data_IF_038515595498
#
_entry.id   IF_038515595498
#
_cell.length_a   1.000
_cell.length_b   1.000
_cell.length_c   1.000
_cell.angle_alpha   90.00
_cell.angle_beta   90.00
_cell.angle_gamma   90.00
#
_symmetry.space_group_name_H-M   'P 1'
#
loop_
_entity.id
_entity.type
_entity.pdbx_description
1 polymer ?
#
# COMPACT_ATOMS: atom_id res chain seq x y z
N UNK A 1 -16.29 -11.48 0.68
CA UNK A 1 -15.30 -12.09 0.23
C UNK A 1 -14.30 -13.08 0.91
N UNK A 2 -13.80 -12.87 1.92
CA UNK A 2 -12.87 -13.47 2.82
C UNK A 2 -13.76 -15.06 3.27
N UNK A 3 -14.88 -14.78 3.67
CA UNK A 3 -15.63 -16.36 4.06
C UNK A 3 -15.62 -17.04 3.09
N UNK A 4 -16.48 -16.90 1.82
CA UNK A 4 -16.37 -17.19 0.60
C UNK A 4 -15.22 -18.28 0.10
N UNK A 5 -14.29 -17.42 0.09
CA UNK A 5 -12.91 -18.37 0.16
C UNK A 5 -12.58 -19.00 0.97
N UNK A 6 -12.55 -18.90 2.25
CA UNK A 6 -11.96 -19.95 3.26
C UNK A 6 -13.71 -21.28 3.53
N UNK A 7 -14.82 -21.03 2.62
CA UNK A 7 -15.60 -22.25 2.17
C UNK A 7 -14.84 -23.10 1.47
N UNK A 8 -14.00 -22.76 0.79
CA UNK A 8 -12.87 -23.17 -0.84
C UNK A 8 -11.89 -23.97 -0.13
N UNK A 9 -11.48 -23.16 1.27
CA UNK A 9 -10.08 -22.73 1.36
C UNK A 9 -9.75 -24.01 2.80
N UNK A 10 -10.61 -24.10 3.34
CA UNK A 10 -10.26 -24.72 4.49
C UNK A 10 -10.77 -25.95 4.56
N UNK A 11 -11.45 -26.75 3.82
CA UNK A 11 -11.76 -27.91 3.25
C UNK A 11 -10.45 -28.93 2.88
N UNK A 12 -9.48 -28.25 2.21
CA UNK A 12 -8.27 -28.98 1.45
C UNK A 12 -7.01 -28.59 2.55
N UNK A 13 -7.36 -27.55 3.50
CA UNK A 13 -6.23 -26.82 4.26
C UNK A 13 -4.78 -26.27 3.65
N UNK A 14 -5.76 -25.59 2.19
CA UNK A 14 -4.36 -24.80 1.23
C UNK A 14 -5.19 -22.93 0.84
N UNK A 15 -4.03 -22.09 0.54
CA UNK A 15 -3.95 -20.93 -0.02
C UNK A 15 -3.99 -20.05 0.35
N UNK A 16 -4.10 -18.57 -0.25
CA UNK A 16 -3.67 -17.65 0.28
C UNK A 16 -4.38 -16.40 0.46
N UNK A 17 -4.72 -15.95 1.25
CA UNK A 17 -5.83 -14.54 0.91
C UNK A 17 -4.97 -13.35 1.30
N UNK A 18 -5.16 -12.44 0.19
CA UNK A 18 -4.54 -11.06 0.69
C UNK A 18 -4.96 -10.17 0.03
N UNK A 19 -5.66 -9.88 1.28
CA UNK A 19 -6.54 -8.07 1.27
C UNK A 19 -5.90 -7.05 0.57
N UNK A 20 -6.57 -6.18 -0.03
CA UNK A 20 -5.44 -4.91 -0.75
C UNK A 20 -6.04 -3.50 0.98
N UNK A 21 -5.07 -3.74 1.67
CA UNK A 21 -5.13 -2.69 2.72
C UNK A 21 -4.27 -1.36 1.88
N UNK A 22 -4.15 -0.77 2.93
CA UNK A 22 -3.49 0.67 2.73
C UNK A 22 -2.62 1.26 3.98
N UNK A 23 -1.83 2.60 4.04
CA UNK A 23 -1.15 3.14 4.73
C UNK A 23 -2.54 3.57 5.53
N UNK A 24 -3.61 4.30 5.00
CA UNK A 24 -4.38 4.97 5.39
C UNK A 24 -5.48 3.90 6.50
N UNK A 25 -4.93 2.24 6.74
CA UNK A 25 -5.56 1.36 7.74
C UNK A 25 -4.74 1.67 8.75
N UNK A 26 -3.80 2.71 8.79
CA UNK A 26 -2.76 2.99 9.90
C UNK A 26 -3.14 4.30 10.71
N UNK A 27 -3.35 4.97 9.35
CA UNK A 27 -3.30 6.19 9.85
C UNK A 27 -4.09 6.86 8.85
N UNK A 28 -5.38 7.68 9.63
CA UNK A 28 -6.28 8.16 8.87
C UNK A 28 -5.98 10.29 8.47
N UNK A 29 -6.98 10.44 7.29
CA UNK A 29 -6.98 11.75 6.98
C UNK A 29 -7.92 12.63 6.57
N UNK A 30 -7.76 13.93 6.45
CA UNK A 30 -8.98 14.28 6.14
C UNK A 30 -9.59 13.93 4.74
N UNK A 31 -11.23 14.64 4.75
CA UNK A 31 -11.75 13.87 3.39
C UNK A 31 -11.82 12.44 3.12
N UNK A 32 -11.52 11.77 3.72
CA UNK A 32 -11.35 10.35 3.43
C UNK A 32 -11.94 9.24 4.77
N UNK A 33 -12.66 9.89 5.84
CA UNK A 33 -13.32 9.42 7.50
C UNK A 33 -13.43 7.75 7.44
N UNK A 34 -14.75 7.54 5.96
CA UNK A 34 -15.34 6.58 5.73
C UNK A 34 -14.43 5.28 5.39
N UNK A 35 -13.46 5.97 4.25
CA UNK A 35 -12.39 5.03 3.49
C UNK A 35 -11.07 4.46 5.07
N UNK A 36 -10.91 5.52 5.37
CA UNK A 36 -10.27 4.92 6.54
C UNK A 36 -10.63 4.40 7.74
N UNK A 37 -11.72 4.42 8.10
CA UNK A 37 -12.61 3.72 8.88
C UNK A 37 -12.69 2.18 8.56
N UNK A 38 -12.76 1.85 7.02
CA UNK A 38 -13.14 0.77 6.59
C UNK A 38 -11.75 0.24 6.32
N UNK A 39 -10.69 0.54 5.89
CA UNK A 39 -9.12 0.24 5.95
C UNK A 39 -9.15 -0.71 6.85
N UNK A 40 -9.10 0.25 8.35
CA UNK A 40 -8.65 -0.20 9.65
C UNK A 40 -9.74 -0.81 10.19
N UNK A 41 -11.11 -1.40 9.76
CA UNK A 41 -11.80 -2.66 9.74
C UNK A 41 -10.94 -3.42 8.97
N UNK A 42 -10.82 -3.72 8.05
CA UNK A 42 -9.95 -4.66 7.64
C UNK A 42 -8.83 -5.34 8.21
N UNK A 43 -8.41 -4.85 8.78
CA UNK A 43 -6.83 -5.23 9.36
C UNK A 43 -7.30 -5.68 10.75
N UNK A 44 -7.88 -4.69 11.79
CA UNK A 44 -8.84 -5.72 12.49
C UNK A 44 -8.96 -6.86 12.49
N UNK A 45 -10.10 -7.03 11.74
CA UNK A 45 -10.76 -8.23 11.04
C UNK A 45 -9.84 -9.23 10.58
N UNK A 46 -8.55 -9.03 9.79
CA UNK A 46 -7.60 -9.92 9.39
C UNK A 46 -6.63 -10.36 10.79
N UNK A 47 -6.73 -9.33 11.64
CA UNK A 47 -5.78 -9.89 12.43
C UNK A 47 -6.65 -10.93 13.60
N UNK A 48 -7.85 -10.44 13.97
CA UNK A 48 -8.79 -12.01 14.22
C UNK A 48 -8.77 -12.85 13.38
N UNK A 49 -9.11 -13.19 12.17
CA UNK A 49 -9.57 -14.44 11.88
C UNK A 49 -8.10 -14.85 12.05
N UNK A 50 -6.44 -14.38 11.58
CA UNK A 50 -5.36 -14.58 11.77
C UNK A 50 -5.01 -15.62 12.60
N UNK A 51 -5.14 -14.88 14.04
CA UNK A 51 -5.56 -15.72 15.14
C UNK A 51 -6.61 -16.76 15.28
N UNK A 52 -7.67 -17.06 14.85
CA UNK A 52 -8.03 -18.04 14.90
C UNK A 52 -7.75 -19.20 14.07
N UNK A 53 -7.14 -18.82 12.77
CA UNK A 53 -6.70 -19.70 11.97
C UNK A 53 -5.52 -20.46 12.67
N UNK A 54 -4.41 -19.71 13.33
CA UNK A 54 -3.15 -20.26 14.66
C UNK A 54 -4.13 -21.31 15.17
N UNK A 55 -5.05 -20.99 16.34
CA UNK A 55 -5.86 -21.57 16.82
C UNK A 55 -5.99 -23.24 16.28
N UNK A 56 -6.67 -23.07 15.15
CA UNK A 56 -7.12 -24.31 14.71
C UNK A 56 -6.40 -25.03 14.13
N UNK A 57 -4.85 -24.11 13.66
CA UNK A 57 -3.66 -25.16 13.06
C UNK A 57 -3.74 -25.32 11.48
N UNK A 58 -4.41 -24.30 11.12
CA UNK A 58 -5.17 -24.32 9.90
C UNK A 58 -3.63 -23.75 9.06
N UNK A 59 -3.58 -24.89 7.52
CA UNK A 59 -1.98 -23.89 6.83
C UNK A 59 -2.90 -23.15 5.36
N UNK A 60 -3.89 -22.47 5.54
CA UNK A 60 -4.31 -21.19 4.76
C UNK A 60 -3.64 -19.52 5.41
N UNK A 61 -3.33 -19.43 4.39
CA UNK A 61 -2.47 -18.11 4.57
C UNK A 61 -3.43 -17.02 4.34
N UNK A 62 -3.00 -15.49 5.12
CA UNK A 62 -3.47 -14.45 5.37
C UNK A 62 -2.28 -13.54 4.92
N UNK A 63 -2.07 -12.57 3.84
CA UNK A 63 -0.61 -11.57 3.91
C UNK A 63 -1.49 -10.46 3.60
N UNK A 64 -1.14 -9.44 4.49
CA UNK A 64 -1.72 -7.92 4.44
C UNK A 64 -1.16 -7.58 3.02
N UNK A 65 -1.07 -6.74 2.28
CA UNK A 65 -0.89 -5.62 1.17
C UNK A 65 -1.11 -4.30 1.71
N UNK A 66 -0.49 -3.60 2.36
CA UNK A 66 -0.50 -2.08 2.36
C UNK A 66 -0.34 -1.44 1.20
N UNK A 67 -1.01 -0.39 0.48
CA UNK A 67 -0.82 -0.09 -1.00
C UNK A 67 -0.59 1.23 -0.46
N UNK A 68 0.81 2.45 -1.41
CA UNK A 68 0.85 3.81 -0.97
C UNK A 68 -0.22 4.07 -2.14
N UNK A 69 -0.26 5.50 -2.65
CA UNK A 69 -1.22 6.46 -3.74
C UNK A 69 -0.77 5.33 -4.53
N UNK A 70 -1.44 5.44 -5.27
CA UNK A 70 -1.82 4.66 -6.54
C UNK A 70 -2.20 5.15 -8.06
N UNK A 71 -1.55 5.18 -9.23
CA UNK A 71 -2.02 6.39 -10.47
C UNK A 71 -2.96 5.18 -11.14
N UNK A 72 -4.13 5.15 -10.72
CA UNK A 72 -5.49 4.11 -11.20
C UNK A 72 -6.46 5.32 -11.91
N UNK A 73 -7.19 4.89 -12.81
CA UNK A 73 -8.31 5.95 -13.34
C UNK A 73 -9.41 6.41 -11.94
N UNK A 74 -9.33 6.05 -11.33
CA UNK A 74 -10.22 5.94 -10.15
C UNK A 74 -10.36 7.43 -9.82
N UNK A 75 -9.79 8.41 -9.83
CA UNK A 75 -10.26 9.85 -9.40
C UNK A 75 -10.83 10.94 -11.03
N UNK A 76 -10.45 9.58 -12.06
CA UNK A 76 -12.09 10.16 -12.80
C UNK A 76 -13.30 10.28 -13.36
N UNK A 77 -13.53 9.26 -12.06
CA UNK A 77 -14.94 8.64 -12.53
C UNK A 77 -15.32 8.34 -11.17
N UNK A 78 -14.80 8.62 -9.71
CA UNK A 78 -15.39 8.69 -8.73
C UNK A 78 -15.96 10.00 -8.16
N UNK A 79 -17.44 9.43 -8.04
CA UNK A 79 -17.69 10.42 -7.26
C UNK A 79 -17.23 11.37 -6.11
N UNK A 80 -17.03 13.06 -6.61
CA UNK A 80 -16.46 13.75 -5.69
C UNK A 80 -17.29 15.19 -5.57
N UNK A 81 -17.31 15.43 -4.32
CA UNK A 81 -17.78 16.63 -3.61
C UNK A 81 -16.84 17.83 -3.59
N UNK A 82 -15.53 17.62 -3.87
CA UNK A 82 -14.57 18.36 -3.73
C UNK A 82 -14.44 19.22 -4.76
N UNK A 83 -14.33 20.62 -4.34
CA UNK A 83 -13.89 21.68 -5.46
C UNK A 83 -13.16 21.77 -6.53
N UNK A 84 -12.17 21.46 -6.29
CA UNK A 84 -10.91 20.66 -7.35
C UNK A 84 -11.29 19.25 -7.46
N UNK A 85 -10.77 19.04 -8.80
CA UNK A 85 -10.43 17.62 -8.37
C UNK A 85 -9.82 16.69 -8.08
N UNK A 86 -10.28 15.25 -7.72
CA UNK A 86 -9.22 14.89 -6.57
C UNK A 86 -7.93 14.13 -7.36
N UNK A 87 -7.07 13.97 -6.35
CA UNK A 87 -5.87 13.19 -6.67
C UNK A 87 -4.95 12.58 -5.72
N UNK A 88 -4.58 11.22 -6.02
CA UNK A 88 -3.48 10.74 -5.06
C UNK A 88 -2.87 11.16 -3.44
N UNK A 89 -2.81 11.30 -3.16
CA UNK A 89 -1.93 12.04 -2.02
C UNK A 89 -0.09 11.71 -2.57
N UNK A 90 0.72 12.50 -3.05
CA UNK A 90 1.94 12.26 -3.47
C UNK A 90 2.64 11.68 -2.27
N UNK A 91 3.98 10.52 -2.49
CA UNK A 91 4.21 10.28 -3.51
C UNK A 91 2.87 8.95 -4.19
N UNK A 92 2.90 9.42 -6.18
CA UNK A 92 2.09 8.52 -6.61
C UNK A 92 3.12 7.08 -6.97
N UNK A 93 2.59 5.98 -6.94
CA UNK A 93 3.26 4.93 -7.73
C UNK A 93 2.55 4.31 -9.15
N UNK A 94 3.01 3.51 -10.08
CA UNK A 94 2.17 2.97 -11.46
C UNK A 94 1.47 2.05 -10.79
N UNK A 95 0.26 1.32 -10.98
CA UNK A 95 -0.11 0.45 -11.00
C UNK A 95 0.60 -0.90 -10.79
N UNK A 96 1.31 -1.05 -11.82
CA UNK A 96 2.30 -2.47 -11.97
C UNK A 96 3.00 -3.07 -10.15
N UNK A 97 3.43 -1.35 -9.49
CA UNK A 97 4.13 -1.59 -8.52
C UNK A 97 2.84 -2.22 -7.46
N UNK A 98 1.85 -2.34 -7.44
CA UNK A 98 0.60 -2.67 -6.58
C UNK A 98 0.78 -4.61 -7.30
N UNK A 99 0.60 -4.43 -8.52
CA UNK A 99 0.45 -5.23 -9.38
C UNK A 99 1.61 -6.69 -8.89
N UNK A 100 2.56 -5.97 -8.57
CA UNK A 100 4.10 -7.22 -8.43
C UNK A 100 3.40 -7.53 -6.96
N UNK A 101 3.54 -6.73 -6.13
CA UNK A 101 3.75 -6.56 -4.62
C UNK A 101 2.62 -8.05 -4.22
N UNK A 102 0.96 -7.61 -5.01
CA UNK A 102 -0.32 -8.90 -4.87
C UNK A 102 0.25 -9.86 -5.19
N UNK A 103 0.76 -9.91 -6.14
CA UNK A 103 1.37 -11.27 -6.88
C UNK A 103 2.00 -12.38 -6.03
N UNK A 104 3.52 -11.17 -5.36
CA UNK A 104 4.15 -11.93 -4.87
C UNK A 104 3.62 -12.50 -3.51
N UNK A 105 2.89 -11.62 -2.72
CA UNK A 105 2.05 -11.60 -1.62
C UNK A 105 0.94 -12.95 -1.73
N UNK A 106 0.44 -13.57 -2.70
CA UNK A 106 -0.31 -14.51 -3.01
C UNK A 106 0.68 -15.65 -3.44
N UNK A 107 2.03 -16.21 -2.80
CA UNK A 107 3.48 -17.09 -2.69
C UNK A 107 3.97 -17.00 -1.68
N UNK A 108 3.67 -15.93 -1.38
CA UNK A 108 4.69 -16.12 0.06
C UNK A 108 4.04 -16.04 1.42
N UNK A 109 4.49 -16.73 2.40
CA UNK A 109 3.93 -16.95 4.13
C UNK A 109 4.05 -15.43 4.91
N UNK A 110 3.69 -14.52 4.36
CA UNK A 110 4.25 -13.28 4.95
C UNK A 110 2.92 -13.19 5.74
N UNK A 111 3.10 -12.12 7.51
CA UNK A 111 1.96 -11.65 8.21
C UNK A 111 1.18 -10.64 7.22
N UNK A 112 2.30 -9.42 7.11
CA UNK A 112 2.02 -8.08 5.95
C UNK A 112 3.19 -7.87 4.61
N UNK A 113 2.75 -6.84 3.47
CA UNK A 113 3.98 -6.53 3.26
C UNK A 113 3.70 -4.72 3.26
N UNK A 114 4.28 -4.03 3.30
CA UNK A 114 4.12 -2.49 3.18
C UNK A 114 5.00 -2.14 2.11
N UNK A 115 4.17 -1.64 1.21
CA UNK A 115 4.13 -1.15 -0.34
C UNK A 115 5.25 -0.16 -0.33
N UNK A 116 6.14 0.44 -0.63
CA UNK A 116 6.98 1.74 -0.66
C UNK A 116 7.57 2.21 0.62
N UNK A 117 8.45 3.06 0.40
CA UNK A 117 8.72 3.83 1.54
C UNK A 117 8.18 4.77 2.26
N UNK A 118 7.09 5.36 1.61
CA UNK A 118 6.48 6.49 2.08
C UNK A 118 5.16 5.47 2.79
N UNK A 119 4.64 4.52 2.79
CA UNK A 119 3.99 3.30 3.11
C UNK A 119 4.66 3.09 4.26
N UNK A 120 5.73 2.50 4.81
CA UNK A 120 6.26 2.60 5.87
C UNK A 120 6.49 3.88 6.61
N UNK A 121 6.99 4.83 5.93
CA UNK A 121 7.35 6.09 7.23
C UNK A 121 5.88 6.19 7.79
N UNK A 122 4.58 6.32 7.14
CA UNK A 122 3.36 6.90 7.64
C UNK A 122 2.73 5.66 8.69
N UNK A 123 3.53 4.05 8.21
CA UNK A 123 2.97 3.49 9.51
C UNK A 123 3.45 3.67 10.65
N UNK A 124 5.32 4.11 10.69
CA UNK A 124 5.85 3.85 11.57
C UNK A 124 5.96 5.32 11.91
N UNK A 125 5.47 6.43 11.66
CA UNK A 125 5.53 7.82 11.98
C UNK A 125 3.97 7.80 12.87
N UNK A 126 3.02 7.12 12.50
CA UNK A 126 2.03 7.49 13.25
C UNK A 126 1.77 6.63 14.51
N UNK A 127 2.49 5.68 14.81
CA UNK A 127 2.94 5.07 15.62
C UNK A 127 3.49 5.88 16.79
N UNK A 128 4.93 6.77 16.55
CA UNK A 128 5.53 7.24 17.71
C UNK A 128 5.08 8.48 17.26
N UNK A 129 4.71 8.91 16.65
CA UNK A 129 4.16 11.05 17.05
C UNK A 129 3.31 11.23 15.98
N UNK A 130 1.98 10.73 16.62
CA UNK A 130 0.81 10.88 15.87
C UNK A 130 0.14 12.26 15.87
N UNK A 131 0.31 13.25 17.22
CA UNK A 131 -0.28 14.59 16.99
C UNK A 131 0.47 15.97 15.76
N UNK A 132 2.07 15.20 16.05
CA UNK A 132 2.74 15.97 14.91
C UNK A 132 2.31 15.86 13.23
N UNK A 133 1.72 14.50 13.16
CA UNK A 133 1.19 13.89 11.84
C UNK A 133 -0.30 14.79 11.74
N UNK A 134 -1.21 14.74 13.19
CA UNK A 134 -2.49 15.50 12.93
C UNK A 134 -2.09 16.77 12.41
N UNK A 135 -1.15 17.50 12.94
CA UNK A 135 -0.63 19.18 12.55
C UNK A 135 -0.08 18.72 11.15
N UNK A 136 -0.05 18.18 10.88
CA UNK A 136 1.02 18.24 9.42
C UNK A 136 -0.41 18.25 8.51
N UNK A 137 -0.90 17.02 8.53
CA UNK A 137 -2.32 16.63 7.80
C UNK A 137 -3.91 18.07 7.98
N UNK A 138 -3.45 18.72 9.02
CA UNK A 138 -4.35 19.99 9.16
C UNK A 138 -3.76 20.86 8.41
N UNK A 139 -2.56 21.20 7.97
CA UNK A 139 -1.77 22.15 7.24
C UNK A 139 -2.31 21.62 5.64
N UNK A 140 -1.90 20.72 5.41
CA UNK A 140 -1.52 20.01 3.96
C UNK A 140 -2.37 18.97 3.63
N UNK A 141 -3.36 18.57 4.26
CA UNK A 141 -3.64 17.31 3.88
C UNK A 141 -5.19 17.68 2.93
N UNK A 142 -5.50 18.66 3.17
CA UNK A 142 -6.71 18.89 2.48
C UNK A 142 -6.48 19.15 0.79
N UNK A 143 -5.12 20.21 0.61
CA UNK A 143 -4.70 20.41 -0.69
C UNK A 143 -4.09 19.61 -1.32
N UNK A 144 -3.43 18.72 -0.36
CA UNK A 144 -2.44 17.38 -1.12
C UNK A 144 -3.48 16.42 -1.83
N UNK A 145 -4.97 16.34 -1.89
CA UNK A 145 -5.76 15.06 -2.13
C UNK A 145 -6.62 16.18 -3.57
N UNK A 146 -6.41 17.31 -3.98
CA UNK A 146 -6.73 17.86 -5.09
C UNK A 146 -5.50 18.61 -6.02
N UNK A 147 -6.24 18.48 -7.37
CA UNK A 147 -5.15 19.36 -8.36
C UNK A 147 -5.56 20.71 -8.40
N UNK A 148 -5.15 21.95 -8.66
CA UNK A 148 -5.87 22.89 -9.24
C UNK A 148 -6.45 23.35 -9.99
N UNK A 149 -7.16 22.34 -10.77
CA UNK A 149 -8.29 22.40 -11.17
C UNK A 149 -9.29 21.78 -11.14
N UNK A 150 -10.88 22.88 -11.67
CA UNK A 150 -11.75 23.35 -10.57
C UNK A 150 -12.86 21.51 -10.91
N UNK A 151 -13.66 20.82 -10.21
CA UNK A 151 -13.86 19.96 -10.35
C UNK A 151 -15.15 20.10 -11.34
N UNK A 152 -16.24 19.52 -11.88
CA UNK A 152 -17.20 19.25 -12.73
C UNK A 152 -18.10 18.21 -11.98
N UNK A 153 -19.78 19.22 -10.80
CA UNK A 153 -19.83 18.74 -9.98
C UNK A 153 -21.17 17.57 -10.65
N UNK A 154 -21.76 17.63 -11.70
CA UNK A 154 -22.61 17.19 -12.99
C UNK A 154 -22.00 16.31 -13.71
N UNK A 155 -20.12 16.35 -13.55
CA UNK A 155 -20.18 14.84 -14.27
C UNK A 155 -20.98 13.69 -14.32
N UNK A 156 -20.31 12.56 -15.27
CA UNK A 156 -20.32 11.26 -14.67
C UNK A 156 -19.93 10.82 -13.91
N UNK A 157 -20.53 9.86 -13.01
CA UNK A 157 -20.07 9.20 -11.74
C UNK A 157 -20.21 7.65 -11.43
N UNK A 158 -19.28 6.40 -10.93
CA UNK A 158 -19.87 5.60 -10.92
C UNK A 158 -20.26 5.08 -9.39
N UNK A 159 -20.44 5.83 -8.95
CA UNK A 159 -21.32 5.80 -7.57
C UNK A 159 -22.54 4.58 -7.66
N UNK A 160 -23.54 5.26 -8.58
CA UNK A 160 -24.56 4.55 -8.51
C UNK A 160 -25.27 3.58 -9.86
N UNK A 161 -24.35 4.11 -10.74
CA UNK A 161 -24.54 3.15 -12.40
C UNK A 161 -23.11 3.50 -12.85
N UNK A 162 -22.54 2.10 -13.37
CA UNK A 162 -21.38 2.08 -14.52
C UNK A 162 -20.89 2.90 -15.45
N UNK A 163 -20.16 3.47 -15.80
CA UNK A 163 -19.86 4.70 -16.60
C UNK A 163 -18.43 4.28 -17.27
N UNK A 164 -18.06 2.80 -17.98
CA UNK A 164 -17.10 2.18 -18.34
C UNK A 164 -17.89 1.26 -19.29
N UNK A 165 -19.27 0.79 -19.84
CA UNK A 165 -19.65 0.03 -20.57
C UNK A 165 -19.45 -0.24 -21.80
N UNK A 166 -18.69 1.39 -22.24
CA UNK A 166 -18.22 1.25 -23.81
C UNK A 166 -16.93 2.04 -23.72
N UNK A 167 -15.97 1.64 -22.94
CA UNK A 167 -14.61 2.19 -22.95
C UNK A 167 -14.15 1.69 -21.62
N UNK A 168 -13.21 1.06 -21.89
CA UNK A 168 -12.09 -0.08 -20.73
C UNK A 168 -10.78 1.47 -20.51
N UNK A 169 -11.35 1.65 -19.19
CA UNK A 169 -10.17 2.75 -18.52
C UNK A 169 -9.07 2.56 -18.15
N UNK A 170 -8.53 1.03 -18.69
CA UNK A 170 -7.19 0.85 -18.23
C UNK A 170 -6.85 0.30 -16.39
N UNK A 171 -5.71 -0.20 -16.49
CA UNK A 171 -5.03 0.04 -15.66
C UNK A 171 -4.64 1.75 -14.90
N UNK A 172 -4.20 2.39 -15.80
CA UNK A 172 -3.49 3.82 -15.29
C UNK A 172 -3.84 5.01 -15.71
N UNK A 173 -4.14 5.24 -14.29
CA UNK A 173 -4.12 6.80 -14.58
C UNK A 173 -4.21 7.92 -15.07
N UNK A 174 -3.93 9.29 -14.88
CA UNK A 174 -3.74 10.38 -16.01
C UNK A 174 -2.51 10.99 -15.16
N UNK A 175 -2.12 10.48 -13.97
CA UNK A 175 -1.23 11.02 -12.87
C UNK A 175 0.50 10.78 -13.62
N UNK A 176 0.65 9.92 -14.92
CA UNK A 176 1.85 9.09 -15.05
C UNK A 176 2.91 9.87 -15.40
N UNK A 177 2.69 11.18 -15.34
CA UNK A 177 4.25 12.22 -15.27
C UNK A 177 4.62 11.97 -14.41
N UNK A 178 3.64 11.91 -12.88
CA UNK A 178 4.19 11.84 -11.72
C UNK A 178 4.34 10.80 -10.65
N UNK A 179 4.19 9.69 -12.13
CA UNK A 179 4.15 8.03 -11.32
C UNK A 179 5.12 7.18 -11.46
N UNK A 180 5.34 6.76 -9.96
CA UNK A 180 7.21 6.36 -10.02
C UNK A 180 6.88 4.79 -10.49
N UNK A 181 7.42 4.20 -11.65
CA UNK A 181 7.50 2.77 -11.93
C UNK A 181 8.13 2.16 -10.68
N UNK A 182 8.65 2.27 -10.05
CA UNK A 182 9.26 1.18 -9.09
C UNK A 182 9.39 1.27 -7.90
N UNK A 183 9.80 0.77 -6.75
CA UNK A 183 9.60 0.96 -5.56
C UNK A 183 10.76 0.23 -4.90
N UNK A 184 12.29 0.36 -4.58
CA UNK A 184 13.57 -0.53 -4.03
C UNK A 184 13.29 -0.75 -3.03
N UNK A 185 12.59 0.04 -2.16
CA UNK A 185 11.93 -0.79 -0.88
C UNK A 185 11.12 -2.03 -1.25
N UNK A 186 10.29 -1.81 -1.96
CA UNK A 186 9.45 -3.40 -2.09
C UNK A 186 10.30 -4.41 -3.20
N UNK A 187 11.57 -3.37 -3.44
CA UNK A 187 12.33 -5.10 -4.56
C UNK A 187 13.05 -5.55 -3.30
N UNK A 188 13.84 -4.30 -2.48
CA UNK A 188 14.74 -5.24 -1.34
C UNK A 188 13.29 -6.01 -0.34
N UNK A 189 12.24 -5.57 0.19
CA UNK A 189 10.98 -6.63 1.06
C UNK A 189 10.94 -7.99 0.23
N UNK A 190 11.06 -8.10 -1.37
CA UNK A 190 10.57 -9.34 -1.82
C UNK A 190 11.54 -10.23 -2.33
N UNK A 191 13.14 -9.57 -2.22
CA UNK A 191 14.45 -10.21 -2.96
C UNK A 191 14.88 -10.31 -1.09
N UNK A 192 14.66 -10.75 -0.47
CA UNK A 192 15.26 -10.58 0.93
C UNK A 192 16.64 -11.36 1.00
N UNK A 193 17.08 -12.37 0.37
CA UNK A 193 18.06 -13.18 -0.12
C UNK A 193 19.36 -11.98 -0.83
N UNK A 194 18.81 -11.91 -1.97
CA UNK A 194 20.20 -10.68 -2.53
C UNK A 194 19.86 -9.90 -1.69
N UNK A 195 18.92 -8.81 -1.14
CA UNK A 195 19.07 -7.87 0.26
C UNK A 195 19.95 -7.92 1.01
N UNK A 196 19.76 -9.26 1.94
CA UNK A 196 21.00 -9.66 3.19
C UNK A 196 22.24 -10.01 2.25
N UNK A 197 22.33 -10.44 1.35
CA UNK A 197 23.52 -10.71 0.43
C UNK A 197 24.71 -9.60 0.27
N UNK A 198 23.93 -8.22 -0.34
CA UNK A 198 24.47 -7.33 -0.67
C UNK A 198 25.05 -6.19 0.87
N UNK A 199 23.92 -6.94 1.64
CA UNK A 199 24.37 -5.94 3.63
C UNK A 199 25.80 -6.45 3.52
N UNK A 200 25.77 -7.61 3.82
CA UNK A 200 26.96 -8.48 4.24
C UNK A 200 28.20 -7.98 3.26
N UNK A 201 28.06 -8.52 1.78
CA UNK A 201 29.19 -8.00 1.15
C UNK A 201 29.74 -6.34 1.12
N UNK A 202 28.32 -5.37 1.47
CA UNK A 202 28.69 -4.04 1.59
C UNK A 202 29.30 -3.74 3.40
N UNK A 203 28.88 -4.61 4.30
CA UNK A 203 30.21 -4.55 5.38
C UNK A 203 31.44 -5.26 5.58
N UNK A 204 31.14 -6.13 4.65
CA UNK A 204 32.46 -6.46 4.52
C UNK A 204 33.55 -5.89 3.64
N UNK A 205 33.40 -5.37 2.54
CA UNK A 205 33.71 -3.96 2.32
C UNK A 205 34.02 -3.27 2.98
N UNK A 206 33.19 -2.40 3.80
CA UNK A 206 33.28 -1.27 4.83
C UNK A 206 34.72 -1.79 5.77
N UNK A 207 34.85 -3.14 6.35
CA UNK A 207 35.39 -3.64 7.44
C UNK A 207 37.10 -3.98 6.42
N UNK A 208 37.01 -4.12 5.19
CA UNK A 208 38.66 -3.84 4.70
C UNK A 208 38.55 -2.89 4.51
N UNK A 209 38.31 -1.44 4.04
CA UNK A 209 38.22 0.01 4.13
C UNK A 209 38.78 0.50 5.30
N UNK A 210 38.26 0.15 5.95
CA UNK A 210 38.19 0.60 7.65
C UNK A 210 39.60 0.22 8.37
N UNK A 211 40.60 -0.99 7.99
CA UNK A 211 41.07 -1.75 8.23
C UNK A 211 42.27 -0.91 8.63
N UNK A 212 43.24 -0.95 9.61
CA UNK A 212 43.81 0.39 9.94
C UNK A 212 45.33 -0.25 9.05
N UNK A 213 46.14 0.21 8.16
CA UNK A 213 47.37 0.67 7.40
C UNK A 213 48.30 0.13 8.50
N UNK A 214 48.51 -0.92 9.19
CA UNK A 214 49.77 -0.95 9.77
C UNK A 214 50.96 -0.41 9.39
N UNK A 215 52.04 0.70 9.92
CA UNK A 215 52.81 1.35 9.78
C UNK A 215 53.86 0.36 10.21
N UNK A 216 54.54 -0.12 8.82
CA UNK A 216 55.87 -0.86 9.16
C UNK A 216 56.73 -0.05 9.55
N UNK A 217 57.20 0.15 10.98
CA UNK A 217 58.39 1.03 11.16
C UNK A 217 59.84 0.01 10.73
#
# INVERSE_FOLDING_TARGET
GTLAALHRMLPRDRGTIVPVGSALAHRGIPLQSAYCAAKHAIDGFMDSLRAEMIHDGSHVHVTMVHLPAMNTPQFRWVKSRLPRKAQPVPPIFQPEVAADAIHWAAHQRRRELWVGLPTAAVIVGNRLMPGAGDHYLARTGYDAQQTEEPEDPDRADNLWDPVDERDDRGAHGVFGDRAIPHSPQLWAATHRGATLGLLAAAALAAGVLLRPRRHTT
#
